data_IF_080653266554
#
_entry.id   IF_080653266554
#
_cell.length_a   1.000
_cell.length_b   1.000
_cell.length_c   1.000
_cell.angle_alpha   90.00
_cell.angle_beta   90.00
_cell.angle_gamma   90.00
#
_symmetry.space_group_name_H-M   'P 1'
#
loop_
_entity.id
_entity.type
_entity.pdbx_description
1 polymer ?
#
# COMPACT_ATOMS: atom_id res chain seq x y z
N UNK A 1 -3.93 -4.26 12.96
CA UNK A 1 -2.68 -3.27 12.67
C UNK A 1 -1.29 -3.72 12.95
N UNK A 2 -0.50 -3.53 11.94
CA UNK A 2 1.08 -3.93 12.37
C UNK A 2 1.33 -3.52 13.92
N UNK A 3 2.14 -4.04 14.44
CA UNK A 3 3.13 -3.84 15.68
C UNK A 3 3.76 -2.62 15.33
N UNK A 4 4.64 -1.69 16.12
CA UNK A 4 5.45 -0.78 16.54
C UNK A 4 6.63 -1.42 15.57
N UNK A 5 7.52 -2.06 15.25
CA UNK A 5 8.64 -2.68 14.63
C UNK A 5 8.43 -2.78 13.09
N UNK A 6 7.14 -3.58 13.32
CA UNK A 6 6.69 -3.06 11.57
C UNK A 6 5.85 -2.01 11.28
N UNK A 7 5.62 -1.00 11.63
CA UNK A 7 4.96 0.11 11.09
C UNK A 7 5.84 0.96 10.04
N UNK A 8 7.37 0.76 9.98
CA UNK A 8 7.99 1.16 9.28
C UNK A 8 8.62 0.48 7.73
N UNK A 9 7.72 -0.60 7.57
CA UNK A 9 6.88 -1.64 6.16
C UNK A 9 6.83 -1.19 5.50
N UNK A 10 5.76 -0.19 5.72
CA UNK A 10 4.58 0.40 4.55
C UNK A 10 5.94 2.00 4.39
N UNK A 11 5.97 2.49 3.43
CA UNK A 11 6.95 3.78 3.37
C UNK A 11 5.66 4.82 2.16
N UNK A 12 6.30 6.03 2.13
CA UNK A 12 5.44 7.23 1.43
C UNK A 12 4.04 7.25 2.21
N UNK A 13 3.94 7.12 3.52
CA UNK A 13 2.71 7.10 4.05
C UNK A 13 1.52 6.20 4.19
N UNK A 14 2.35 4.74 3.32
CA UNK A 14 1.17 3.82 3.70
C UNK A 14 0.92 3.10 5.13
N UNK A 15 -0.40 2.91 5.29
CA UNK A 15 -0.71 1.88 6.14
C UNK A 15 -0.28 0.78 6.81
N UNK A 16 -0.02 0.22 7.17
CA UNK A 16 0.48 -1.08 8.00
C UNK A 16 -0.79 -1.85 8.45
N UNK A 17 -0.80 -3.11 7.81
CA UNK A 17 -1.98 -4.08 8.42
C UNK A 17 -1.13 -6.12 8.33
N UNK A 18 -1.46 -6.47 9.27
CA UNK A 18 -1.22 -7.59 9.73
C UNK A 18 -2.12 -8.83 9.32
N UNK A 19 -2.27 -9.43 8.26
CA UNK A 19 -2.75 -10.24 8.37
C UNK A 19 -3.14 -11.76 8.48
N UNK A 20 -4.13 -12.32 10.07
CA UNK A 20 -3.61 -13.15 10.78
C UNK A 20 -4.33 -14.24 9.82
N UNK A 21 -3.62 -15.38 10.00
CA UNK A 21 -4.05 -16.70 9.54
C UNK A 21 -2.79 -16.98 8.72
N UNK A 22 -2.23 -15.92 7.34
CA UNK A 22 -1.58 -16.02 6.84
C UNK A 22 0.16 -15.44 7.05
N UNK A 23 -0.01 -14.64 8.31
CA UNK A 23 1.19 -14.48 9.23
C UNK A 23 1.69 -13.33 8.17
N UNK A 24 1.68 -12.67 7.43
CA UNK A 24 1.97 -11.58 6.37
C UNK A 24 1.50 -10.15 6.38
N UNK A 25 2.27 -9.19 6.12
CA UNK A 25 2.14 -7.51 5.66
C UNK A 25 1.77 -7.41 5.14
N UNK A 26 1.00 -6.27 4.90
CA UNK A 26 -0.01 -6.02 3.93
C UNK A 26 0.06 -4.28 4.11
N UNK A 27 0.33 -3.39 3.26
CA UNK A 27 0.40 -1.82 2.72
C UNK A 27 -0.84 -1.97 1.96
N UNK A 28 -1.54 -0.70 2.30
CA UNK A 28 -2.84 0.14 1.36
C UNK A 28 -1.61 1.06 1.21
N UNK A 29 -1.46 1.33 -0.01
CA UNK A 29 -0.84 2.39 -0.53
C UNK A 29 -1.61 3.69 -0.46
N UNK A 30 -1.31 4.80 -0.40
CA UNK A 30 -2.09 6.50 -0.67
C UNK A 30 -2.16 6.21 -2.06
N UNK A 31 -3.16 7.45 -2.93
CA UNK A 31 -2.81 7.75 -4.62
C UNK A 31 -1.58 8.07 -4.76
N UNK A 32 -1.18 7.68 -5.70
CA UNK A 32 0.31 7.94 -6.11
C UNK A 32 1.25 7.05 -5.73
N UNK A 33 0.90 5.66 -5.01
CA UNK A 33 2.02 5.07 -5.27
C UNK A 33 1.37 3.27 -5.36
N UNK A 34 2.18 2.93 -5.14
CA UNK A 34 1.87 1.46 -5.27
C UNK A 34 3.39 0.58 -5.01
N UNK A 35 3.54 -1.10 -5.42
CA UNK A 35 3.95 -1.93 -4.51
C UNK A 35 4.09 -2.35 -3.51
N UNK A 36 4.54 -3.90 -2.84
CA UNK A 36 3.87 -4.53 -1.43
C UNK A 36 4.14 -3.41 -0.62
N UNK A 37 4.93 -2.55 -0.36
CA UNK A 37 5.82 -1.33 0.24
C UNK A 37 5.29 -0.17 0.17
N UNK A 38 4.49 0.05 -0.69
CA UNK A 38 3.68 1.57 -1.63
C UNK A 38 5.78 2.20 -1.94
N UNK A 39 6.52 1.32 -2.17
CA UNK A 39 8.02 2.15 -2.36
C UNK A 39 7.81 2.92 -4.42
N UNK A 40 6.89 2.32 -4.98
CA UNK A 40 6.99 2.33 -5.91
C UNK A 40 5.96 3.60 -6.45
N UNK A 41 6.53 5.03 -7.26
CA UNK A 41 5.38 5.87 -7.82
C UNK A 41 4.07 5.52 -8.76
N UNK A 42 2.89 5.21 -8.31
CA UNK A 42 2.24 4.86 -9.40
C UNK A 42 1.69 6.61 -10.20
N UNK A 43 2.12 5.91 -11.73
CA UNK A 43 1.82 7.35 -12.91
C UNK A 43 0.05 7.73 -12.67
N UNK A 44 -0.54 8.36 -11.74
CA UNK A 44 -1.73 8.20 -11.60
C UNK A 44 -2.43 8.97 -12.88
N UNK A 45 -1.96 9.56 -13.45
CA UNK A 45 -2.14 10.33 -14.35
C UNK A 45 -2.80 8.76 -15.72
N UNK A 46 -2.79 7.60 -15.70
CA UNK A 46 -3.64 7.08 -16.25
C UNK A 46 -4.65 6.38 -15.86
N UNK A 47 -4.53 6.22 -14.48
CA UNK A 47 -5.64 5.61 -13.65
C UNK A 47 -7.19 6.60 -13.64
N UNK A 48 -6.93 7.46 -13.56
CA UNK A 48 -8.28 8.33 -13.92
C UNK A 48 -9.02 8.77 -14.72
N UNK A 49 -8.29 7.74 -16.12
CA UNK A 49 -8.63 7.53 -17.41
C UNK A 49 -9.09 6.84 -17.98
N UNK A 50 -8.79 5.38 -17.63
CA UNK A 50 -9.08 4.20 -17.58
C UNK A 50 -10.36 3.67 -16.85
N UNK A 51 -11.07 4.33 -16.30
CA UNK A 51 -12.15 3.98 -15.77
C UNK A 51 -12.12 2.62 -15.44
N UNK A 52 -11.21 1.84 -14.15
CA UNK A 52 -11.75 0.99 -12.93
C UNK A 52 -12.26 1.59 -12.09
N UNK A 53 -13.31 1.90 -11.74
CA UNK A 53 -14.20 1.29 -10.83
C UNK A 53 -14.89 0.43 -11.27
N UNK A 54 -14.74 -0.69 -9.96
CA UNK A 54 -15.92 -1.97 -10.03
C UNK A 54 -17.44 -1.77 -9.85
#
# INVERSE_FOLDING_TARGET
KCNETAKSYCVNGGVCYYIEGINQLSCKCPVGYTGDRCQQFAMVNFSKHLGFEL
#
